data_IF_385845834579
#
_entry.id   IF_385845834579
#
_cell.length_a   1.000
_cell.length_b   1.000
_cell.length_c   1.000
_cell.angle_alpha   90.00
_cell.angle_beta   90.00
_cell.angle_gamma   90.00
#
_symmetry.space_group_name_H-M   'P 1'
#
loop_
_entity.id
_entity.type
_entity.pdbx_description
1 polymer ?
#
# COMPACT_ATOMS: atom_id res chain seq x y z
N UNK A 1 7.40 30.09 7.54
CA UNK A 1 6.22 30.91 7.46
C UNK A 1 5.06 29.00 6.98
N UNK A 2 4.53 28.80 7.43
CA UNK A 2 3.96 27.78 6.89
C UNK A 2 1.83 28.29 6.71
N UNK A 3 2.30 27.88 4.99
CA UNK A 3 1.01 28.40 4.39
C UNK A 3 0.10 27.64 4.86
N UNK A 4 -0.82 28.34 5.36
CA UNK A 4 -1.90 28.26 6.43
C UNK A 4 -2.78 27.95 5.04
N UNK A 5 -3.64 26.59 4.76
CA UNK A 5 -4.67 26.55 3.63
C UNK A 5 -5.84 27.69 3.68
N UNK A 6 -6.11 28.69 3.19
CA UNK A 6 -7.36 29.51 3.37
C UNK A 6 -8.80 29.01 3.38
N UNK A 7 -9.40 27.70 2.83
CA UNK A 7 -10.02 27.28 3.45
C UNK A 7 -9.91 25.95 3.68
N UNK A 8 -10.80 25.93 4.66
CA UNK A 8 -10.32 24.14 5.57
C UNK A 8 -11.74 23.41 5.20
N UNK A 9 -11.27 22.18 4.52
CA UNK A 9 -12.00 20.98 4.39
C UNK A 9 -12.63 20.50 5.04
N UNK A 10 -13.88 20.74 4.81
CA UNK A 10 -15.06 19.47 5.51
C UNK A 10 -14.42 18.32 5.96
N UNK A 11 -15.05 17.62 6.68
CA UNK A 11 -14.95 15.77 7.06
C UNK A 11 -15.47 15.24 5.57
N UNK A 12 -16.72 15.09 5.13
CA UNK A 12 -17.22 14.60 4.52
C UNK A 12 -16.80 15.26 2.93
N UNK A 13 -15.89 16.08 2.53
CA UNK A 13 -15.15 16.33 1.59
C UNK A 13 -14.06 15.55 1.82
N UNK A 14 -13.12 15.54 2.45
CA UNK A 14 -11.62 14.70 3.32
C UNK A 14 -12.38 13.06 2.86
N UNK A 15 -13.65 12.71 3.51
CA UNK A 15 -14.12 11.09 2.88
C UNK A 15 -14.46 10.71 1.81
N UNK A 16 -15.12 11.90 1.33
CA UNK A 16 -15.26 11.92 -0.73
C UNK A 16 -13.80 11.67 -1.02
N UNK A 17 -12.95 13.01 -1.27
CA UNK A 17 -11.94 13.06 -1.63
C UNK A 17 -10.66 11.46 -1.33
N UNK A 18 -11.04 10.86 -0.37
CA UNK A 18 -10.08 9.73 0.38
C UNK A 18 -10.92 8.35 -1.40
N UNK A 19 -12.37 8.29 -1.05
CA UNK A 19 -13.01 7.31 -1.91
C UNK A 19 -12.89 7.70 -3.56
N UNK A 20 -12.65 9.17 -3.39
CA UNK A 20 -12.55 9.43 -5.81
C UNK A 20 -11.96 10.78 -4.98
N UNK A 21 -10.42 10.35 -5.30
CA UNK A 21 -9.59 11.58 -5.90
C UNK A 21 -9.83 12.31 -6.78
N UNK A 22 -9.84 13.40 -6.56
CA UNK A 22 -10.16 14.74 -7.29
C UNK A 22 -9.55 14.94 -8.69
N UNK A 23 -8.52 14.05 -8.76
CA UNK A 23 -7.59 14.52 -9.72
C UNK A 23 -8.22 13.15 -10.22
N UNK A 24 -8.97 11.97 -10.44
CA UNK A 24 -9.12 10.41 -10.63
C UNK A 24 -7.81 9.55 -10.24
N UNK A 25 -8.10 8.45 -9.97
CA UNK A 25 -7.21 7.60 -9.97
C UNK A 25 -6.08 7.47 -10.78
N UNK A 26 -5.97 7.40 -12.28
CA UNK A 26 -5.18 7.73 -12.63
C UNK A 26 -3.89 8.41 -12.46
N UNK A 27 -4.20 9.94 -12.12
CA UNK A 27 -3.12 10.23 -11.39
C UNK A 27 -2.86 10.45 -9.99
N UNK A 28 -4.42 9.69 -9.09
CA UNK A 28 -3.42 9.19 -7.79
C UNK A 28 -2.22 7.97 -8.28
N UNK A 29 -2.36 7.08 -8.90
CA UNK A 29 -1.58 5.95 -9.23
C UNK A 29 -0.15 6.61 -9.93
N UNK A 30 -0.38 7.68 -10.72
CA UNK A 30 0.45 8.00 -11.46
C UNK A 30 1.53 8.71 -10.32
N UNK A 31 1.09 10.26 -9.63
CA UNK A 31 1.63 10.07 -8.73
C UNK A 31 2.80 9.14 -7.45
N UNK A 32 1.69 8.00 -7.01
CA UNK A 32 2.65 7.27 -6.08
C UNK A 32 3.57 6.70 -6.95
N UNK A 33 3.80 6.03 -8.21
CA UNK A 33 4.94 5.74 -9.04
C UNK A 33 5.87 7.19 -9.57
N UNK A 34 5.47 8.24 -9.04
CA UNK A 34 6.44 9.06 -9.35
C UNK A 34 7.41 9.23 -7.74
N UNK A 35 6.98 9.05 -6.96
CA UNK A 35 7.48 8.60 -5.72
C UNK A 35 8.36 7.68 -5.45
N UNK A 36 7.69 6.86 -5.54
CA UNK A 36 8.73 5.27 -5.53
C UNK A 36 9.60 5.43 -6.79
N UNK A 37 9.74 5.82 -7.40
CA UNK A 37 11.15 6.09 -8.55
C UNK A 37 11.92 7.09 -7.84
N UNK A 38 11.52 8.04 -7.41
CA UNK A 38 12.39 9.54 -6.59
C UNK A 38 12.65 8.65 -5.33
N UNK A 39 12.82 7.11 -4.53
CA UNK A 39 13.49 7.21 -3.35
C UNK A 39 14.86 6.80 -3.85
N UNK A 40 15.68 7.67 -3.06
CA UNK A 40 16.91 7.54 -3.02
C UNK A 40 17.64 6.30 -2.10
N UNK A 41 16.93 4.97 -2.77
CA UNK A 41 17.55 3.55 -2.48
C UNK A 41 17.73 2.65 -3.58
N UNK A 42 18.23 1.91 -3.49
CA UNK A 42 19.01 0.56 -4.94
C UNK A 42 17.28 0.11 -5.22
N UNK A 43 17.35 -0.15 -6.60
CA UNK A 43 16.00 -0.27 -7.16
C UNK A 43 15.48 -1.47 -6.75
N UNK A 44 16.44 -2.84 -6.67
CA UNK A 44 16.00 -4.14 -5.84
C UNK A 44 15.22 -3.93 -4.18
N UNK A 45 15.65 -2.82 -3.53
CA UNK A 45 15.29 -2.55 -2.08
C UNK A 45 13.86 -2.08 -2.53
N UNK A 46 13.98 -1.04 -3.41
CA UNK A 46 12.73 -0.42 -3.81
C UNK A 46 11.77 -1.53 -4.31
N UNK A 47 12.04 -2.12 -5.46
CA UNK A 47 11.05 -3.22 -5.48
C UNK A 47 10.90 -3.97 -4.63
N UNK A 48 11.44 -4.78 -3.73
CA UNK A 48 11.10 -5.34 -2.74
C UNK A 48 10.09 -5.05 -1.68
N UNK A 49 10.45 -3.45 -1.45
CA UNK A 49 9.24 -2.80 -0.47
C UNK A 49 8.12 -2.99 -0.75
N UNK A 50 8.35 -2.91 -2.70
CA UNK A 50 7.12 -2.59 -3.34
C UNK A 50 6.31 -3.78 -3.52
N UNK A 51 6.63 -4.80 -3.79
CA UNK A 51 6.08 -6.04 -3.50
C UNK A 51 5.83 -6.90 -2.18
N UNK A 52 6.41 -6.47 -0.90
CA UNK A 52 5.92 -6.46 0.55
C UNK A 52 4.43 -5.18 0.16
N UNK A 53 4.68 -4.74 -0.06
CA UNK A 53 3.02 -3.67 -0.05
C UNK A 53 2.18 -4.02 -0.68
N UNK A 54 2.27 -4.94 -2.03
CA UNK A 54 1.27 -5.30 -2.52
C UNK A 54 0.94 -6.42 -1.88
N UNK A 55 1.93 -7.88 -1.77
CA UNK A 55 1.50 -8.80 -1.02
C UNK A 55 0.63 -8.08 0.22
N UNK A 56 0.88 -7.53 1.13
CA UNK A 56 0.09 -7.17 1.90
C UNK A 56 -1.33 -7.19 1.98
N UNK A 57 -1.63 -6.40 0.83
CA UNK A 57 -2.84 -5.64 0.23
C UNK A 57 -3.95 -6.54 -0.01
N UNK A 58 -3.34 -8.39 -0.37
CA UNK A 58 -4.07 -9.61 -0.37
C UNK A 58 -4.74 -10.17 1.42
N UNK A 59 -4.21 -9.34 2.13
CA UNK A 59 -4.28 -9.69 3.73
C UNK A 59 -5.96 -8.97 4.11
N UNK A 60 -6.34 -9.58 5.30
CA UNK A 60 -7.94 -8.87 5.82
C UNK A 60 -7.45 -7.85 6.80
N UNK A 61 -5.82 -8.12 7.34
CA UNK A 61 -5.63 -6.69 7.92
C UNK A 61 -5.92 -4.93 8.29
N UNK A 62 -6.96 -4.90 7.87
CA UNK A 62 -7.52 -3.26 8.17
C UNK A 62 -6.80 -2.71 9.11
N UNK A 63 -6.60 -1.78 8.43
CA UNK A 63 -6.00 -0.88 9.21
C UNK A 63 -4.91 -1.25 10.10
N UNK A 64 -3.95 -2.23 10.02
CA UNK A 64 -2.63 -2.86 10.15
C UNK A 64 -2.03 -2.96 9.23
N UNK A 65 -2.28 -2.58 7.64
CA UNK A 65 -1.37 -2.73 6.68
C UNK A 65 -0.16 -1.92 6.18
N UNK A 66 -0.13 -0.82 7.04
CA UNK A 66 1.01 -0.16 7.03
C UNK A 66 2.08 -0.84 7.83
N UNK A 67 1.75 -0.88 8.79
CA UNK A 67 2.66 -1.82 10.35
C UNK A 67 2.92 -3.13 9.79
N UNK A 68 1.90 -3.99 9.08
CA UNK A 68 2.67 -5.18 8.43
C UNK A 68 3.62 -5.19 7.17
N UNK A 69 2.93 -3.95 6.06
CA UNK A 69 3.91 -3.93 4.94
C UNK A 69 5.56 -3.32 5.14
N UNK A 70 5.35 -2.44 6.84
CA UNK A 70 6.56 -1.83 7.23
C UNK A 70 7.39 -3.53 7.98
N UNK A 71 6.73 -4.72 8.79
CA UNK A 71 7.36 -5.73 8.76
C UNK A 71 7.70 -6.31 7.85
N UNK A 72 7.18 -6.90 6.81
CA UNK A 72 7.33 -7.41 5.58
C UNK A 72 8.46 -6.95 5.13
N UNK A 73 8.45 -6.02 4.57
CA UNK A 73 9.53 -5.21 3.96
C UNK A 73 11.06 -5.24 4.78
N UNK A 74 10.83 -4.92 6.19
CA UNK A 74 12.00 -5.15 7.01
C UNK A 74 12.59 -6.06 7.13
N UNK A 75 11.90 -6.98 6.90
CA UNK A 75 11.98 -8.89 6.69
C UNK A 75 12.92 -9.41 5.09
N UNK A 76 12.53 -8.79 4.87
CA UNK A 76 12.72 -8.63 2.75
C UNK A 76 13.78 -7.50 3.10
N UNK A 77 14.76 -7.06 3.61
CA UNK A 77 15.34 -6.05 3.28
C UNK A 77 15.40 -5.40 2.38
N UNK A 78 13.85 -4.75 2.50
CA UNK A 78 13.27 -3.82 1.02
C UNK A 78 13.21 -2.43 2.25
N UNK A 79 12.94 -1.85 0.80
CA UNK A 79 12.28 0.06 1.29
C UNK A 79 11.51 0.02 2.17
N UNK A 80 10.70 0.34 3.52
CA UNK A 80 9.72 0.80 4.19
C UNK A 80 8.89 1.50 3.53
N UNK A 81 9.15 2.79 3.36
CA UNK A 81 8.36 3.76 2.39
C UNK A 81 8.03 3.39 1.26
N UNK A 82 8.51 2.68 0.26
CA UNK A 82 7.91 2.02 -0.96
C UNK A 82 7.08 0.94 -0.64
N UNK A 83 7.00 0.19 0.33
CA UNK A 83 5.90 -0.96 0.50
C UNK A 83 4.58 -0.05 1.45
N UNK A 84 4.83 0.72 2.23
CA UNK A 84 3.70 1.95 2.40
C UNK A 84 2.99 2.05 1.33
N UNK A 85 3.64 2.85 0.35
CA UNK A 85 2.91 2.90 -0.94
C UNK A 85 2.27 1.91 -1.36
N UNK A 86 3.36 0.91 -1.56
CA UNK A 86 2.43 0.15 -2.19
C UNK A 86 1.18 -0.48 -1.80
N UNK A 87 0.65 -0.67 -0.40
CA UNK A 87 -0.42 -0.41 0.15
C UNK A 87 -1.20 -0.17 -0.62
N UNK A 88 -1.21 0.86 -1.26
CA UNK A 88 -2.53 1.45 -2.12
C UNK A 88 -2.76 0.86 -3.17
N UNK A 89 -2.69 -0.24 -3.78
CA UNK A 89 -2.86 -1.13 -4.49
C UNK A 89 -4.01 -1.51 -3.93
N UNK A 90 -4.69 -2.04 -2.68
CA UNK A 90 -5.71 -2.55 -2.37
C UNK A 90 -6.13 -0.90 -1.94
N UNK A 91 -7.12 -0.38 -3.20
CA UNK A 91 -7.71 0.42 -2.72
C UNK A 91 -9.56 0.22 -3.06
N UNK A 92 -9.91 0.89 -2.79
CA UNK A 92 -12.18 0.45 -2.89
C UNK A 92 -12.21 -0.17 -4.17
N UNK A 93 -11.56 0.17 -5.27
CA UNK A 93 -11.72 -0.78 -6.32
C UNK A 93 -11.15 -1.70 -6.48
N UNK A 94 -9.80 -1.78 -6.08
CA UNK A 94 -9.36 -3.27 -6.37
C UNK A 94 -9.77 -4.05 -5.33
N UNK A 95 -10.09 -3.63 -4.07
CA UNK A 95 -10.34 -4.42 -3.26
C UNK A 95 -11.08 -5.76 -3.00
N UNK A 96 -12.50 -5.47 -3.98
CA UNK A 96 -13.85 -6.54 -3.91
C UNK A 96 -13.37 -7.53 -4.71
N UNK A 97 -12.38 -6.78 -5.61
CA UNK A 97 -11.74 -7.98 -6.39
C UNK A 97 -10.27 -9.11 -5.70
N UNK A 98 -9.68 -8.25 -4.88
CA UNK A 98 -8.85 -9.22 -4.15
C UNK A 98 -9.64 -10.25 -2.84
N UNK A 99 -10.48 -9.72 -2.36
CA UNK A 99 -10.89 -10.39 -1.46
C UNK A 99 -11.79 -11.79 -2.08
N UNK A 100 -12.53 -11.26 -3.10
CA UNK A 100 -13.03 -12.40 -3.80
C UNK A 100 -12.08 -13.18 -3.96
N UNK A 101 -11.12 -13.27 -4.79
CA UNK A 101 -9.92 -14.25 -5.01
C UNK A 101 -9.40 -14.92 -4.17
N UNK A 102 -9.33 -14.05 -3.01
CA UNK A 102 -8.76 -14.42 -1.91
C UNK A 102 -9.54 -15.59 -1.03
N UNK A 103 -10.81 -15.18 -0.60
CA UNK A 103 -11.74 -15.70 -0.02
C UNK A 103 -12.07 -17.21 -0.81
N UNK A 104 -12.15 -16.62 -2.28
CA UNK A 104 -11.98 -18.53 -3.15
C UNK A 104 -11.38 -19.24 -3.00
N UNK A 105 -9.97 -19.01 -2.54
CA UNK A 105 -8.80 -19.37 -3.07
C UNK A 105 -8.35 -20.18 -1.86
N UNK A 106 -9.01 -19.57 -0.54
CA UNK A 106 -8.93 -20.15 0.77
C UNK A 106 -10.09 -21.06 1.07
N UNK A 107 -11.40 -20.50 0.33
CA UNK A 107 -12.43 -22.06 0.70
C UNK A 107 -11.60 -23.48 0.45
N UNK A 108 -11.39 -23.03 -0.90
CA UNK A 108 -10.79 -24.34 -1.97
C UNK A 108 -9.30 -25.15 -1.14
N UNK A 109 -8.46 -24.29 -0.38
CA UNK A 109 -7.58 -24.61 0.10
C UNK A 109 -7.35 -25.17 1.64
N UNK A 110 -8.53 -25.05 2.28
CA UNK A 110 -9.06 -25.12 3.83
C UNK A 110 -10.40 -26.13 3.56
N UNK A 111 -11.23 -26.75 2.21
CA UNK A 111 -12.30 -27.33 2.00
C UNK A 111 -13.28 -27.11 2.86
N UNK A 112 -13.62 -25.70 2.99
CA UNK A 112 -15.09 -25.18 3.25
C UNK A 112 -15.89 -25.07 2.21
N UNK A 113 -17.34 -25.21 2.68
CA UNK A 113 -18.23 -24.62 2.06
C UNK A 113 -18.13 -23.36 2.12
N UNK A 114 -18.75 -22.74 1.06
CA UNK A 114 -18.69 -21.07 1.16
C UNK A 114 -20.00 -21.13 2.73
N UNK A 115 -19.47 -20.46 3.59
CA UNK A 115 -20.28 -20.43 4.92
C UNK A 115 -20.70 -19.00 5.07
N UNK A 116 -20.35 -17.72 4.23
CA UNK A 116 -20.77 -16.30 4.07
C UNK A 116 -20.64 -16.08 3.24
N UNK A 117 -21.67 -15.38 2.23
CA UNK A 117 -22.24 -15.52 0.80
C UNK A 117 -21.10 -13.75 0.79
N UNK A 118 -20.40 -13.34 -0.72
CA UNK A 118 -20.02 -12.29 -0.55
C UNK A 118 -20.58 -10.92 -0.53
N UNK A 119 -22.26 -11.01 -0.49
CA UNK A 119 -22.81 -9.77 -0.13
C UNK A 119 -22.83 -9.29 1.52
N UNK A 120 -22.68 -10.64 2.24
CA UNK A 120 -23.15 -10.17 3.51
C UNK A 120 -21.85 -10.49 4.22
N UNK A 121 -20.33 -10.33 3.74
CA UNK A 121 -19.53 -10.15 4.28
C UNK A 121 -19.13 -9.04 5.07
N UNK A 122 -19.47 -7.20 4.47
CA UNK A 122 -19.69 -6.39 5.34
C UNK A 122 -20.26 -6.38 6.36
N UNK A 123 -21.33 -6.99 6.02
CA UNK A 123 -22.23 -7.31 7.37
C UNK A 123 -21.77 -7.91 8.77
N UNK A 124 -21.59 -9.14 8.14
CA UNK A 124 -20.69 -9.71 8.90
C UNK A 124 -19.45 -9.65 9.88
N UNK A 125 -18.64 -8.60 9.23
CA UNK A 125 -17.32 -7.64 9.81
C UNK A 125 -18.20 -6.59 10.73
N UNK A 126 -18.84 -6.17 10.16
CA UNK A 126 -19.74 -4.88 11.23
C UNK A 126 -20.25 -5.75 12.42
N UNK A 127 -20.51 -6.27 12.36
CA UNK A 127 -21.34 -7.51 13.78
C UNK A 127 -20.25 -8.39 14.49
N UNK A 128 -19.00 -8.35 13.61
CA UNK A 128 -17.80 -9.23 14.73
C UNK A 128 -17.49 -7.55 15.81
N UNK A 129 -17.10 -6.91 14.54
CA UNK A 129 -16.92 -5.51 15.14
C UNK A 129 -17.52 -4.96 16.61
N UNK A 130 -18.51 -5.17 16.45
CA UNK A 130 -19.67 -4.57 17.17
C UNK A 130 -19.99 -5.61 18.58
N UNK A 131 -19.47 -6.68 18.20
CA UNK A 131 -19.91 -7.84 19.36
C UNK A 131 -18.15 -7.42 20.15
N UNK A 132 -17.30 -7.43 19.46
CA UNK A 132 -15.83 -6.79 20.27
C UNK A 132 -15.65 -5.65 20.58
N UNK A 133 -16.43 -4.43 20.43
CA UNK A 133 -16.73 -3.32 21.14
C UNK A 133 -17.63 -3.71 22.56
N UNK A 134 -19.03 -4.38 22.38
CA UNK A 134 -19.29 -5.12 23.48
C UNK A 134 -18.87 -5.32 24.67
N UNK A 135 -18.27 -6.48 24.00
CA UNK A 135 -17.14 -7.50 24.88
C UNK A 135 -16.35 -6.44 26.00
N UNK A 136 -15.43 -6.11 24.70
CA UNK A 136 -14.80 -4.40 26.08
C UNK A 136 -15.68 -3.88 27.18
N UNK A 137 -16.12 -3.60 26.61
CA UNK A 137 -17.44 -2.83 27.79
C UNK A 137 -18.19 -3.69 28.89
N UNK A 138 -18.34 -4.80 28.47
CA UNK A 138 -18.88 -5.48 29.24
C UNK A 138 -17.55 -6.33 30.29
N UNK A 139 -16.58 -6.33 29.79
CA UNK A 139 -15.16 -6.95 30.32
C UNK A 139 -14.99 -5.68 31.14
N UNK A 140 -15.26 -4.43 31.37
CA UNK A 140 -14.63 -3.42 32.45
C UNK A 140 -16.19 -2.80 33.34
N UNK A 141 -17.20 -3.90 32.65
CA UNK A 141 -18.66 -3.83 33.99
C UNK A 141 -18.48 -4.83 34.78
N UNK A 142 -17.82 -5.75 34.34
CA UNK A 142 -17.80 -7.25 34.86
C UNK A 142 -19.26 -8.35 34.68
N UNK A 143 -19.17 -7.92 33.53
CA UNK A 143 -20.54 -8.77 32.47
C UNK A 143 -20.47 -9.93 31.70
N UNK A 144 -21.50 -10.64 31.63
CA UNK A 144 -20.94 -11.70 30.17
C UNK A 144 -20.53 -11.27 29.39
N UNK A 145 -19.32 -11.99 28.71
CA UNK A 145 -19.11 -11.72 27.43
C UNK A 145 -19.66 -13.11 26.23
N UNK A 146 -19.86 -12.32 24.88
CA UNK A 146 -20.37 -13.67 23.74
C UNK A 146 -19.57 -13.11 22.83
N UNK A 147 -18.93 -14.40 22.09
CA UNK A 147 -17.59 -14.36 21.09
C UNK A 147 -18.33 -15.22 19.76
N UNK A 148 -19.51 -14.80 19.87
CA UNK A 148 -20.17 -16.36 18.55
C UNK A 148 -20.22 -15.38 17.39
N UNK A 149 -20.14 -14.77 17.01
CA UNK A 149 -20.34 -13.90 16.01
C UNK A 149 -18.93 -13.09 15.38
N UNK A 150 -17.95 -13.03 16.68
CA UNK A 150 -16.73 -13.08 16.06
C UNK A 150 -16.07 -14.15 15.76
N UNK A 151 -16.72 -15.15 16.06
CA UNK A 151 -16.20 -17.02 15.55
C UNK A 151 -16.75 -16.88 14.66
N UNK A 152 -17.97 -16.71 14.20
CA UNK A 152 -18.55 -16.89 12.91
C UNK A 152 -17.74 -15.70 11.65
N UNK A 153 -17.54 -15.05 12.20
CA UNK A 153 -16.77 -14.10 11.27
C UNK A 153 -15.19 -14.47 11.05
N UNK A 154 -14.32 -14.98 12.02
CA UNK A 154 -12.83 -14.94 12.15
C UNK A 154 -12.98 -16.72 11.28
N UNK A 155 -13.88 -17.91 11.32
CA UNK A 155 -14.06 -18.92 10.37
C UNK A 155 -14.33 -18.62 9.30
N UNK A 156 -15.30 -17.93 8.94
CA UNK A 156 -16.15 -17.83 7.59
C UNK A 156 -15.44 -16.89 6.65
N UNK A 157 -14.80 -16.04 7.21
CA UNK A 157 -14.17 -14.70 6.43
C UNK A 157 -12.90 -13.98 6.46
N UNK A 158 -12.57 -14.04 7.87
CA UNK A 158 -10.96 -13.78 7.77
C UNK A 158 -10.22 -14.89 7.65
N UNK A 159 -10.27 -16.25 8.59
CA UNK A 159 -9.28 -17.18 8.36
C UNK A 159 -9.36 -17.81 6.39
N UNK A 160 -10.34 -17.97 5.60
CA UNK A 160 -10.54 -17.87 4.02
C UNK A 160 -9.47 -16.89 3.69
N UNK A 161 -9.63 -15.76 3.76
CA UNK A 161 -9.37 -14.98 3.14
C UNK A 161 -7.41 -14.87 3.90
N UNK A 162 -7.32 -14.98 4.71
CA UNK A 162 -5.83 -14.39 5.27
C UNK A 162 -4.90 -16.20 4.67
N UNK A 163 -6.01 -16.81 5.04
CA UNK A 163 -4.96 -18.39 4.24
C UNK A 163 -5.11 -18.14 2.29
N UNK A 164 -6.31 -17.94 1.90
CA UNK A 164 -6.56 -17.40 0.61
C UNK A 164 -5.30 -16.85 0.14
N UNK A 165 -5.40 -15.50 0.35
CA UNK A 165 -4.65 -14.01 0.40
C UNK A 165 -2.96 -14.53 -0.12
N UNK A 166 -3.16 -15.73 0.74
CA UNK A 166 -1.59 -16.20 0.56
C UNK A 166 -0.76 -15.82 -0.96
N UNK A 167 -1.47 -17.03 -1.25
CA UNK A 167 -1.15 -17.73 -3.43
C UNK A 167 -1.01 -16.37 -3.83
N UNK A 168 -2.09 -15.29 -4.05
CA UNK A 168 -2.54 -14.93 -4.91
C UNK A 168 -1.64 -13.34 -4.54
N UNK A 169 -1.32 -13.36 -3.34
CA UNK A 169 -0.39 -12.04 -3.09
C UNK A 169 1.10 -12.22 -3.37
N UNK A 170 1.68 -13.41 -2.89
CA UNK A 170 2.75 -13.75 -3.20
C UNK A 170 3.01 -14.14 -4.73
N UNK A 171 1.93 -14.13 -5.68
CA UNK A 171 2.30 -14.07 -7.23
C UNK A 171 2.46 -12.17 -7.51
N UNK A 172 1.39 -11.99 -7.18
CA UNK A 172 1.27 -10.12 -7.01
C UNK A 172 2.29 -9.62 -6.85
N UNK A 173 2.83 -9.69 -5.44
CA UNK A 173 3.80 -9.37 -5.12
C UNK A 173 5.49 -9.46 -6.04
N UNK A 174 5.73 -10.97 -6.38
CA UNK A 174 6.87 -11.54 -7.15
C UNK A 174 6.90 -10.52 -8.98
N UNK A 175 5.67 -10.47 -9.25
CA UNK A 175 5.35 -9.92 -10.14
C UNK A 175 5.41 -8.13 -10.60
N UNK A 176 4.57 -7.78 -9.21
CA UNK A 176 5.01 -6.38 -9.04
C UNK A 176 6.76 -5.84 -8.97
N UNK A 177 7.49 -6.60 -8.26
CA UNK A 177 9.22 -6.96 -7.83
C UNK A 177 9.43 -7.07 -9.51
N UNK A 178 9.66 -8.03 -9.96
CA UNK A 178 9.98 -7.85 -11.55
C UNK A 178 9.75 -6.70 -12.34
N UNK A 179 8.26 -6.08 -12.39
CA UNK A 179 7.76 -4.95 -12.96
C UNK A 179 8.74 -3.38 -12.37
N UNK A 180 8.60 -3.32 -11.14
CA UNK A 180 9.39 -2.25 -10.62
C UNK A 180 11.07 -2.28 -10.86
N UNK A 181 11.59 -3.18 -10.56
CA UNK A 181 12.94 -3.28 -10.60
C UNK A 181 13.64 -2.30 -12.40
N UNK A 182 13.09 -2.92 -13.12
CA UNK A 182 13.80 -2.56 -14.05
C UNK A 182 13.04 -0.95 -14.03
N UNK A 183 12.05 -0.66 -13.99
CA UNK A 183 11.30 0.77 -13.90
C UNK A 183 12.25 1.87 -13.00
N UNK A 184 12.38 1.50 -12.16
CA UNK A 184 13.25 2.33 -10.70
C UNK A 184 14.61 2.38 -11.55
N UNK A 185 15.34 1.14 -12.11
CA UNK A 185 16.75 1.06 -12.53
C UNK A 185 16.74 2.06 -13.84
N UNK A 186 15.94 2.02 -14.65
CA UNK A 186 16.20 2.85 -15.86
C UNK A 186 15.67 4.64 -15.38
N UNK A 187 15.09 4.28 -14.72
CA UNK A 187 14.33 6.04 -14.22
C UNK A 187 16.02 6.59 -13.55
N UNK A 188 16.52 5.82 -12.67
CA UNK A 188 17.99 5.95 -11.80
C UNK A 188 18.84 6.28 -12.73
N UNK A 189 19.19 5.63 -13.96
CA UNK A 189 20.02 5.56 -14.68
C UNK A 189 19.83 6.86 -15.92
N UNK A 190 18.94 7.29 -16.27
CA UNK A 190 18.44 8.37 -17.21
C UNK A 190 18.95 10.12 -15.85
N UNK A 191 17.97 9.70 -14.96
CA UNK A 191 18.38 10.89 -13.78
C UNK A 191 20.02 11.81 -13.30
N UNK A 192 20.91 10.25 -13.22
CA UNK A 192 21.92 10.41 -13.49
C UNK A 192 22.92 10.91 -14.87
N UNK A 193 22.54 10.39 -16.10
CA UNK A 193 23.16 10.89 -16.85
C UNK A 193 22.91 12.57 -17.00
N UNK A 194 21.34 12.74 -17.07
CA UNK A 194 21.48 14.17 -17.10
C UNK A 194 21.62 15.23 -15.91
N UNK A 195 22.45 14.71 -14.75
CA UNK A 195 23.03 15.02 -14.14
C UNK A 195 24.25 15.53 -14.68
N UNK A 196 25.03 13.78 -14.60
CA UNK A 196 26.21 14.61 -15.26
C UNK A 196 26.42 15.31 -16.52
N UNK A 197 25.41 15.68 -17.25
CA UNK A 197 25.42 16.54 -18.53
C UNK A 197 25.26 17.95 -17.86
N UNK A 198 24.26 17.79 -17.15
CA UNK A 198 23.99 19.48 -16.20
C UNK A 198 25.66 19.90 -15.99
N UNK A 199 26.03 18.58 -14.96
CA UNK A 199 27.14 19.19 -14.22
C UNK A 199 28.66 19.61 -15.28
N UNK A 200 28.85 18.75 -16.61
CA UNK A 200 29.81 18.93 -17.25
C UNK A 200 29.53 20.32 -17.99
N UNK A 201 28.10 21.10 -18.20
CA UNK A 201 27.79 21.94 -18.78
C UNK A 201 28.08 23.09 -18.02
N UNK A 202 27.96 23.10 -16.94
CA UNK A 202 28.62 24.07 -15.81
C UNK A 202 29.84 24.64 -15.77
N UNK A 203 30.49 23.29 -15.50
CA UNK A 203 32.14 23.66 -15.49
C UNK A 203 32.73 23.86 -16.80
N UNK A 204 31.99 23.33 -17.87
CA UNK A 204 32.58 23.88 -19.15
C UNK A 204 32.10 25.65 -19.01
N UNK A 205 31.12 25.79 -18.58
CA UNK A 205 30.67 27.52 -18.60
C UNK A 205 31.59 28.28 -17.79
N UNK A 206 32.11 27.79 -16.31
CA UNK A 206 32.75 28.29 -15.64
C UNK A 206 34.29 28.60 -15.91
N UNK A 207 34.90 26.91 -16.76
CA UNK A 207 36.04 27.35 -17.20
C UNK A 207 36.41 28.52 -18.26
N UNK A 208 35.66 28.81 -19.66
CA UNK A 208 35.28 29.72 -20.35
C UNK A 208 35.29 30.71 -19.47
N UNK A 209 34.70 31.34 -18.50
CA UNK A 209 34.51 32.31 -18.05
C UNK A 209 35.51 33.48 -17.20
N UNK A 210 36.48 32.00 -16.95
CA UNK A 210 37.58 32.27 -15.81
C UNK A 210 38.39 32.49 -16.69
N UNK A 211 38.77 31.90 -17.93
CA UNK A 211 39.90 32.12 -19.38
C UNK A 211 39.56 33.62 -20.00
N UNK A 212 38.27 34.05 -19.62
CA UNK A 212 37.68 35.44 -20.44
C UNK A 212 38.04 36.44 -19.51
N UNK A 213 38.38 36.48 -18.13
CA UNK A 213 39.02 37.32 -17.27
C UNK A 213 40.64 37.09 -17.02
N UNK A 214 41.11 36.08 -17.31
CA UNK A 214 42.17 36.02 -17.55
C UNK A 214 42.90 36.75 -18.79
N UNK A 215 42.48 36.99 -19.69
CA UNK A 215 43.10 37.65 -21.06
C UNK A 215 42.61 38.68 -20.98
N UNK A 216 41.98 39.83 -20.23
CA UNK A 216 42.11 40.95 -19.89
C UNK A 216 43.00 41.81 -18.81
#
# INVERSE_FOLDING_TARGET
MVFKRRNKRSYLQIAQDTVYPRGGWGRAFSYLGYRVRRLPDQPHRIARGVAAGVFVSFSPLFGLHFIYAGLIALLLRGNVIAAMVATFVGNPITFPFIAAVSIYVGEHVLGLETTVPMSQIFGATSHAFGEVWVNLTNILTGQPTHWERLKVFFTGVFLPYYIGGLIPGVIAGAVSYYLTCPIVEAYQKRRAKMLRERLQARLKAKLAHDKALTTE
#
